data_IF_995165628815
#
_entry.id   IF_995165628815
#
_cell.length_a   1.000
_cell.length_b   1.000
_cell.length_c   1.000
_cell.angle_alpha   90.00
_cell.angle_beta   90.00
_cell.angle_gamma   90.00
#
_symmetry.space_group_name_H-M   'P 1'
#
loop_
_entity.id
_entity.type
_entity.pdbx_description
1 polymer ?
#
# COMPACT_ATOMS: atom_id res chain seq x y z
N UNK A 1 34.43 17.42 7.72
CA UNK A 1 33.35 18.04 6.40
C UNK A 1 32.85 19.10 6.92
N UNK A 2 32.93 20.63 6.14
CA UNK A 2 32.46 21.76 6.20
C UNK A 2 30.74 21.65 6.26
N UNK A 3 30.51 22.43 7.20
CA UNK A 3 29.39 22.04 7.17
C UNK A 3 28.82 23.59 6.63
N UNK A 4 27.97 23.08 5.51
CA UNK A 4 27.52 23.86 4.27
C UNK A 4 26.79 24.93 4.88
N UNK A 5 27.09 26.09 4.86
CA UNK A 5 26.26 26.99 5.25
C UNK A 5 24.98 27.53 4.49
N UNK A 6 23.64 27.38 5.48
CA UNK A 6 22.81 28.06 4.64
C UNK A 6 22.95 29.76 4.31
N UNK A 7 22.61 29.77 2.91
CA UNK A 7 22.91 31.03 2.71
C UNK A 7 21.40 31.68 2.41
N UNK A 8 21.27 32.99 3.27
CA UNK A 8 19.99 34.02 3.29
C UNK A 8 19.51 34.03 1.79
N UNK A 9 18.82 34.40 0.66
CA UNK A 9 18.34 34.79 -0.25
C UNK A 9 16.77 35.27 -0.28
N UNK A 10 16.32 36.05 0.55
CA UNK A 10 14.61 36.23 0.66
C UNK A 10 14.19 36.31 -0.37
N UNK A 11 13.06 35.49 -0.78
CA UNK A 11 12.06 36.30 -1.77
C UNK A 11 11.26 37.35 -1.60
N UNK A 12 10.66 38.30 -1.88
CA UNK A 12 9.85 39.40 -1.63
C UNK A 12 8.67 38.80 -0.63
N UNK A 13 8.17 39.54 0.06
CA UNK A 13 7.83 39.22 1.26
C UNK A 13 6.99 40.70 1.72
N UNK A 14 5.86 41.12 0.95
CA UNK A 14 4.98 41.88 1.27
C UNK A 14 3.47 42.18 1.58
N UNK A 15 3.11 42.85 2.01
CA UNK A 15 1.59 42.78 2.61
C UNK A 15 0.70 42.16 1.82
N UNK A 16 0.67 42.16 0.23
CA UNK A 16 0.25 41.54 -0.34
C UNK A 16 0.57 39.85 -0.41
N UNK A 17 1.04 39.33 -0.27
CA UNK A 17 1.95 37.92 -0.38
C UNK A 17 1.25 37.44 1.01
N UNK A 18 1.19 38.38 2.06
CA UNK A 18 1.12 37.73 3.37
C UNK A 18 -0.57 37.02 3.40
N UNK A 19 -1.39 38.35 2.78
CA UNK A 19 -2.61 38.80 2.31
C UNK A 19 -3.06 37.18 2.13
N UNK A 20 -2.86 37.24 0.71
CA UNK A 20 -3.00 35.90 -0.21
C UNK A 20 -2.72 34.52 0.56
N UNK A 21 -1.37 34.65 1.08
CA UNK A 21 -1.43 33.48 1.86
C UNK A 21 -2.21 32.95 3.30
N UNK A 22 -2.94 34.24 4.03
CA UNK A 22 -3.71 34.01 4.66
C UNK A 22 -5.04 33.69 3.92
N UNK A 23 -5.26 34.31 2.86
CA UNK A 23 -6.54 33.94 2.32
C UNK A 23 -6.44 32.24 1.93
N UNK A 24 -5.13 31.89 1.46
CA UNK A 24 -5.04 30.55 0.93
C UNK A 24 -5.44 29.65 2.30
N UNK A 25 -4.85 29.62 3.28
CA UNK A 25 -4.57 28.97 4.34
C UNK A 25 -6.47 28.74 4.68
N UNK A 26 -7.23 29.98 4.48
CA UNK A 26 -8.51 29.95 4.68
C UNK A 26 -9.35 29.07 3.66
N UNK A 27 -8.79 29.49 2.30
CA UNK A 27 -9.76 28.80 1.62
C UNK A 27 -9.62 27.63 1.24
N UNK A 28 -8.20 27.00 1.54
CA UNK A 28 -8.02 25.84 1.38
C UNK A 28 -7.82 24.50 2.19
N UNK A 29 -7.88 25.28 3.51
CA UNK A 29 -7.63 24.29 4.68
C UNK A 29 -8.36 24.32 5.97
N UNK A 30 -9.27 25.48 5.27
CA UNK A 30 -10.39 26.12 6.55
C UNK A 30 -9.50 26.65 7.81
N UNK A 31 -8.65 26.96 7.49
CA UNK A 31 -7.65 27.62 9.03
C UNK A 31 -7.38 28.97 8.60
N UNK A 32 -8.11 29.77 9.85
CA UNK A 32 -8.30 31.08 9.91
C UNK A 32 -6.94 31.32 11.05
N UNK A 33 -5.93 32.41 10.79
CA UNK A 33 -4.86 32.78 11.28
C UNK A 33 -4.84 33.93 11.40
N UNK A 34 -4.30 34.52 12.81
CA UNK A 34 -3.38 36.17 12.61
C UNK A 34 -2.17 36.03 11.90
N UNK A 35 -1.29 35.20 11.58
CA UNK A 35 -0.44 35.36 10.68
C UNK A 35 0.01 33.65 9.69
N UNK A 36 0.19 34.28 8.59
CA UNK A 36 0.58 32.49 7.32
C UNK A 36 1.82 32.26 7.99
N UNK A 37 1.64 31.45 9.24
CA UNK A 37 2.86 30.39 9.78
C UNK A 37 2.23 28.95 9.94
N UNK A 38 3.24 28.10 10.07
CA UNK A 38 3.14 26.86 10.14
C UNK A 38 3.90 26.42 11.27
N UNK A 39 3.24 25.42 12.44
CA UNK A 39 4.07 24.81 13.19
C UNK A 39 4.69 23.19 12.79
N UNK A 40 6.31 23.20 12.10
CA UNK A 40 6.38 22.45 11.15
C UNK A 40 6.36 20.53 11.83
N UNK A 41 5.65 19.94 10.94
CA UNK A 41 5.27 18.78 11.33
C UNK A 41 6.26 17.86 10.46
N UNK A 42 6.32 18.28 8.99
CA UNK A 42 7.12 18.00 7.92
C UNK A 42 7.91 18.08 7.01
N UNK A 43 9.05 17.40 6.24
CA UNK A 43 9.63 17.93 5.26
C UNK A 43 9.13 17.45 4.05
N UNK A 44 9.10 17.85 3.05
CA UNK A 44 8.30 18.27 1.38
C UNK A 44 9.71 18.32 0.77
N UNK A 45 10.08 16.96 -0.38
CA UNK A 45 11.40 17.27 -0.89
C UNK A 45 10.85 17.14 -2.52
N UNK A 46 11.53 18.37 -2.74
CA UNK A 46 11.17 18.68 -4.45
C UNK A 46 12.23 19.00 -5.05
N UNK A 47 11.69 18.85 -6.93
CA UNK A 47 12.61 19.46 -7.80
C UNK A 47 12.18 20.60 -8.71
N UNK A 48 12.73 21.60 -8.34
CA UNK A 48 11.95 22.73 -9.40
C UNK A 48 11.65 22.72 -11.04
N UNK A 49 11.94 21.59 -11.93
CA UNK A 49 11.80 21.28 -13.28
C UNK A 49 12.54 22.51 -13.73
N UNK A 50 13.45 23.05 -13.11
CA UNK A 50 14.28 24.43 -13.72
C UNK A 50 16.01 24.17 -13.39
N UNK A 51 16.72 24.44 -14.08
CA UNK A 51 18.02 24.12 -14.30
C UNK A 51 19.04 24.65 -13.67
N UNK A 52 18.65 26.31 -13.16
CA UNK A 52 19.50 27.08 -12.56
C UNK A 52 18.51 27.42 -10.77
N UNK A 53 19.49 28.19 -9.88
CA UNK A 53 18.95 28.97 -9.37
C UNK A 53 18.48 30.09 -9.30
N UNK A 54 19.00 31.05 -10.44
CA UNK A 54 18.67 32.21 -11.01
C UNK A 54 17.21 32.34 -10.97
N UNK A 55 17.03 31.32 -12.33
CA UNK A 55 15.42 30.70 -12.79
C UNK A 55 14.41 30.63 -11.99
N UNK A 56 14.89 29.28 -11.08
CA UNK A 56 13.75 29.29 -9.68
C UNK A 56 13.67 30.64 -9.67
N UNK A 57 14.49 31.34 -8.31
CA UNK A 57 14.37 32.20 -7.89
C UNK A 57 13.15 33.21 -8.28
N UNK A 58 13.24 33.75 -9.43
CA UNK A 58 13.02 34.59 -10.64
C UNK A 58 11.69 34.02 -10.53
N UNK A 59 11.46 32.78 -10.48
CA UNK A 59 9.77 32.23 -10.78
C UNK A 59 9.27 32.27 -9.45
N UNK A 60 10.00 31.80 -8.28
CA UNK A 60 9.27 32.11 -6.92
C UNK A 60 9.10 33.74 -5.92
N UNK A 61 9.86 34.21 -6.71
CA UNK A 61 9.91 35.80 -6.06
C UNK A 61 8.83 37.00 -6.25
N UNK A 62 8.16 36.85 -7.40
CA UNK A 62 6.68 37.87 -7.78
C UNK A 62 6.17 37.18 -6.77
N UNK A 63 4.95 37.93 -6.12
CA UNK A 63 4.15 38.22 -5.47
C UNK A 63 2.56 37.02 -5.89
N UNK A 64 2.57 36.88 -6.96
CA UNK A 64 1.19 37.01 -8.02
C UNK A 64 1.79 35.57 -8.88
N UNK A 65 1.01 34.80 -9.32
CA UNK A 65 1.16 33.60 -10.30
C UNK A 65 0.99 34.25 -11.28
N UNK A 66 2.56 34.18 -12.78
CA UNK A 66 2.26 34.73 -13.76
C UNK A 66 2.10 33.15 -14.56
N UNK A 67 0.75 33.53 -15.37
CA UNK A 67 0.77 32.49 -16.59
C UNK A 67 0.46 31.33 -15.98
N UNK A 68 0.13 30.54 -15.45
CA UNK A 68 -0.26 29.17 -15.60
C UNK A 68 -1.64 29.04 -15.21
N UNK A 69 -2.14 28.52 -15.82
CA UNK A 69 -3.54 28.78 -15.80
C UNK A 69 -4.24 27.50 -14.95
N UNK A 70 -3.55 26.56 -15.21
CA UNK A 70 -3.68 25.22 -13.71
C UNK A 70 -3.83 25.35 -12.67
N UNK A 71 -3.46 27.00 -12.41
CA UNK A 71 -3.05 27.03 -10.78
C UNK A 71 -3.58 28.28 -10.49
N UNK A 72 -3.91 29.10 -11.72
CA UNK A 72 -5.12 30.32 -11.44
C UNK A 72 -6.13 29.96 -10.42
N UNK A 73 -6.84 29.03 -10.98
CA UNK A 73 -8.15 28.26 -9.99
C UNK A 73 -8.20 27.89 -9.09
N UNK A 74 -6.86 27.97 -8.31
CA UNK A 74 -7.03 27.41 -6.91
C UNK A 74 -6.17 28.38 -6.13
N UNK A 75 -5.39 29.76 -6.43
CA UNK A 75 -5.49 30.85 -6.00
C UNK A 75 -4.62 31.68 -6.43
N UNK A 76 -4.41 32.75 -6.38
CA UNK A 76 -3.48 33.94 -7.10
C UNK A 76 -2.04 34.20 -6.57
N UNK A 77 -2.25 33.55 -5.61
CA UNK A 77 -0.73 33.34 -4.70
C UNK A 77 0.24 32.54 -4.92
N UNK A 78 1.87 33.33 -5.51
CA UNK A 78 2.53 32.53 -6.29
C UNK A 78 3.47 31.19 -5.26
N UNK A 79 3.36 29.89 -6.14
CA UNK A 79 4.74 28.95 -5.77
C UNK A 79 5.17 29.35 -4.66
N UNK A 80 6.06 28.85 -3.82
CA UNK A 80 7.13 28.90 -3.15
C UNK A 80 7.64 28.17 -2.42
N UNK A 81 8.61 27.91 -1.49
CA UNK A 81 9.56 27.46 -0.75
C UNK A 81 10.02 28.01 0.60
N UNK A 82 10.43 27.14 1.38
CA UNK A 82 11.72 27.83 2.13
C UNK A 82 12.65 27.77 2.03
N UNK A 83 12.95 26.25 1.13
CA UNK A 83 14.07 26.07 1.24
C UNK A 83 14.73 26.35 -0.56
N UNK A 84 15.92 26.11 -0.87
CA UNK A 84 16.40 25.82 -2.69
C UNK A 84 17.77 25.27 -2.47
N UNK A 85 18.53 24.03 -3.00
CA UNK A 85 19.35 23.50 -3.14
C UNK A 85 19.39 23.69 -4.82
N UNK A 86 21.11 23.87 -4.67
CA UNK A 86 21.66 23.91 -6.33
C UNK A 86 22.10 22.87 -6.64
N UNK A 87 22.67 22.69 -7.47
CA UNK A 87 23.17 21.36 -8.58
C UNK A 87 24.62 21.01 -7.25
N UNK A 88 25.50 22.13 -7.21
CA UNK A 88 26.65 21.84 -5.96
C UNK A 88 26.10 21.16 -4.84
N UNK A 89 25.05 21.55 -4.02
CA UNK A 89 24.08 21.29 -3.24
C UNK A 89 24.76 22.19 -2.00
N UNK A 90 24.90 23.71 -2.46
CA UNK A 90 24.55 24.83 -1.96
C UNK A 90 23.41 25.50 -1.36
N UNK A 91 22.91 25.48 -0.18
CA UNK A 91 21.59 25.33 0.43
C UNK A 91 21.11 27.19 0.28
N UNK A 92 20.52 27.72 -0.10
CA UNK A 92 19.47 29.22 0.00
C UNK A 92 18.53 28.70 0.96
N UNK A 93 18.23 29.95 1.59
CA UNK A 93 17.04 29.80 2.73
C UNK A 93 16.40 30.77 2.32
N UNK A 94 14.88 30.84 1.55
CA UNK A 94 14.07 31.85 0.62
C UNK A 94 13.10 32.52 1.36
N UNK A 95 12.75 31.87 2.51
CA UNK A 95 11.87 31.82 3.68
C UNK A 95 12.17 31.68 5.16
N UNK A 96 11.56 32.48 6.29
CA UNK A 96 11.89 31.28 7.35
C UNK A 96 11.29 30.11 7.58
N UNK A 97 11.28 29.48 8.72
CA UNK A 97 11.27 27.86 8.42
C UNK A 97 9.49 27.65 8.64
N UNK A 98 9.24 28.42 9.54
CA UNK A 98 7.93 28.31 10.65
C UNK A 98 6.80 29.86 8.99
N UNK A 99 7.16 30.01 8.22
CA UNK A 99 6.46 31.21 7.26
C UNK A 99 6.25 30.11 6.47
N UNK A 100 4.41 30.07 6.30
CA UNK A 100 3.80 29.43 4.79
C UNK A 100 4.68 30.07 3.58
N UNK A 101 4.55 28.81 2.76
CA UNK A 101 5.26 28.90 1.45
C UNK A 101 4.09 27.71 0.93
N UNK A 102 3.59 28.00 -0.39
CA UNK A 102 2.69 27.54 -1.49
C UNK A 102 3.71 26.31 -2.43
N UNK A 103 4.36 25.21 -1.69
CA UNK A 103 4.97 24.41 -2.69
C UNK A 103 4.32 22.88 -2.69
N UNK A 104 3.48 22.32 -2.21
CA UNK A 104 2.67 20.93 -2.79
C UNK A 104 1.43 21.73 -2.35
N UNK A 105 0.59 20.37 -2.62
CA UNK A 105 -0.95 20.35 -2.47
C UNK A 105 -1.42 19.50 -1.05
N UNK A 106 -2.14 20.20 -0.23
CA UNK A 106 -3.06 19.13 0.91
C UNK A 106 -2.09 19.88 2.01
N UNK A 107 -0.64 19.71 1.72
CA UNK A 107 0.39 19.49 3.09
C UNK A 107 1.18 20.90 3.41
N UNK A 108 0.87 21.95 3.09
CA UNK A 108 1.54 23.58 2.84
C UNK A 108 1.52 24.40 4.47
N UNK A 109 0.40 23.79 4.72
CA UNK A 109 0.10 23.94 6.81
C UNK A 109 0.74 23.84 7.69
N UNK A 110 1.59 22.68 7.15
CA UNK A 110 2.58 22.07 8.69
C UNK A 110 4.33 21.38 7.81
N UNK A 111 4.22 22.16 6.92
CA UNK A 111 5.01 21.29 6.32
C UNK A 111 6.29 22.54 5.38
N UNK A 112 7.55 22.48 5.93
CA UNK A 112 8.72 22.96 4.97
C UNK A 112 8.96 22.00 3.75
N UNK A 113 9.13 22.90 3.13
CA UNK A 113 9.51 22.65 1.48
C UNK A 113 10.99 22.75 1.26
N UNK A 114 11.56 21.93 0.73
CA UNK A 114 13.12 21.87 0.08
C UNK A 114 13.49 21.51 -1.53
N UNK A 115 13.25 22.46 -2.53
CA UNK A 115 13.21 22.67 -3.49
C UNK A 115 14.71 22.14 -4.17
N UNK A 116 14.80 20.96 -4.76
CA UNK A 116 16.06 21.24 -5.83
C UNK A 116 15.76 21.31 -7.14
N UNK A 117 17.06 22.32 -7.46
CA UNK A 117 17.53 22.50 -9.13
C UNK A 117 17.55 21.13 -9.43
N UNK A 118 16.92 21.01 -10.88
CA UNK A 118 17.13 20.17 -11.47
C UNK A 118 15.60 19.64 -11.83
N UNK A 119 15.40 18.56 -12.51
CA UNK A 119 14.28 18.03 -13.02
C UNK A 119 14.74 16.27 -13.42
N UNK A 120 13.12 16.12 -14.65
CA UNK A 120 13.82 13.87 -14.92
C UNK A 120 15.15 14.45 -15.75
N UNK A 121 15.43 15.24 -16.77
CA UNK A 121 17.31 15.27 -17.39
C UNK A 121 17.89 15.68 -17.10
N UNK A 122 17.23 16.39 -15.16
CA UNK A 122 19.04 16.71 -14.82
C UNK A 122 18.51 16.13 -13.15
N UNK A 123 18.96 14.61 -12.99
CA UNK A 123 19.04 14.01 -11.44
C UNK A 123 19.54 14.21 -10.69
N UNK A 124 18.92 14.46 -9.55
CA UNK A 124 19.20 14.84 -7.97
C UNK A 124 21.01 14.82 -8.10
N UNK A 125 22.00 15.14 -7.95
CA UNK A 125 23.05 15.04 -7.69
C UNK A 125 23.78 14.77 -6.43
N UNK A 126 24.89 14.18 -6.48
CA UNK A 126 25.08 13.36 -4.95
C UNK A 126 25.59 14.72 -3.76
N UNK A 127 25.98 15.80 -4.39
CA UNK A 127 25.80 16.91 -3.45
C UNK A 127 24.76 17.71 -2.18
N UNK A 128 23.69 17.74 -3.34
CA UNK A 128 22.47 17.59 -3.23
C UNK A 128 21.63 16.65 -2.48
N UNK A 129 22.14 15.55 -2.78
CA UNK A 129 21.20 14.24 -1.03
C UNK A 129 21.86 14.67 -0.25
N UNK A 130 23.46 15.02 0.09
CA UNK A 130 24.35 15.22 1.17
C UNK A 130 23.50 16.49 1.79
N UNK A 131 23.66 17.48 0.73
CA UNK A 131 22.65 18.75 1.32
C UNK A 131 21.02 18.74 2.04
N UNK A 132 20.31 17.75 1.31
CA UNK A 132 19.21 17.51 1.72
C UNK A 132 18.85 16.86 3.24
N UNK A 133 20.19 15.52 3.06
CA UNK A 133 20.07 14.70 4.37
C UNK A 133 20.71 15.92 5.57
N UNK A 134 21.45 16.92 5.03
CA UNK A 134 22.07 17.95 6.19
C UNK A 134 21.07 18.88 6.86
N UNK A 135 20.64 19.79 5.87
CA UNK A 135 19.11 20.19 6.26
C UNK A 135 18.03 19.73 6.93
N UNK A 136 17.33 18.24 6.31
CA UNK A 136 16.66 17.44 7.25
C UNK A 136 16.94 17.36 8.68
N UNK A 137 18.40 16.76 8.49
CA UNK A 137 18.95 16.42 10.01
C UNK A 137 18.69 17.98 10.97
N UNK A 138 19.02 19.08 10.67
CA UNK A 138 18.77 20.31 11.10
C UNK A 138 17.57 20.77 11.35
N UNK A 139 16.52 20.37 10.62
CA UNK A 139 15.05 20.72 10.58
C UNK A 139 14.67 19.93 11.70
N UNK A 140 14.80 18.56 11.69
CA UNK A 140 14.33 17.78 12.55
C UNK A 140 14.81 17.55 14.18
N UNK A 141 16.14 18.61 14.46
CA UNK A 141 16.47 18.89 15.74
C UNK A 141 15.47 20.25 16.45
N UNK A 142 15.08 20.77 15.60
CA UNK A 142 14.24 22.06 15.42
C UNK A 142 12.94 22.25 15.88
N UNK A 143 12.30 21.26 15.16
CA UNK A 143 10.74 20.74 15.01
C UNK A 143 10.07 19.68 15.04
N UNK A 144 9.29 19.34 15.89
CA UNK A 144 8.43 18.21 15.56
C UNK A 144 8.62 17.19 14.48
N UNK A 145 9.48 17.12 13.18
CA UNK A 145 9.44 16.87 12.28
C UNK A 145 9.06 15.06 12.03
N UNK A 146 7.97 14.70 12.14
CA UNK A 146 7.51 13.31 12.05
C UNK A 146 7.59 12.37 10.46
N UNK A 147 7.61 12.84 9.62
CA UNK A 147 7.52 12.65 8.20
C UNK A 147 8.51 13.62 7.60
N UNK A 148 9.49 12.66 6.68
CA UNK A 148 10.28 13.33 5.45
C UNK A 148 9.27 12.72 3.79
N UNK A 149 8.92 13.56 2.71
CA UNK A 149 8.26 13.10 1.43
C UNK A 149 8.62 13.65 0.01
N UNK A 150 8.97 12.66 -1.10
CA UNK A 150 9.63 13.32 -2.22
C UNK A 150 8.77 13.23 -3.24
N UNK A 151 9.51 14.33 -4.04
CA UNK A 151 8.62 14.14 -5.34
C UNK A 151 8.76 12.82 -5.77
N UNK A 152 9.41 11.99 -6.24
CA UNK A 152 9.13 10.56 -6.42
C UNK A 152 8.04 9.57 -6.44
N UNK A 153 6.93 10.58 -5.40
CA UNK A 153 5.63 10.04 -5.08
C UNK A 153 4.86 10.43 -6.15
N UNK A 154 5.32 10.88 -7.46
CA UNK A 154 4.79 10.31 -8.39
C UNK A 154 4.45 8.96 -9.07
N UNK A 155 3.49 8.72 -9.36
CA UNK A 155 3.27 7.51 -9.55
C UNK A 155 4.34 6.80 -10.67
N UNK A 156 5.36 5.55 -9.20
CA UNK A 156 6.01 4.63 -10.70
C UNK A 156 5.37 4.16 -10.62
N UNK A 157 5.70 3.61 -11.86
CA UNK A 157 4.64 1.89 -11.94
C UNK A 157 5.53 0.74 -11.31
N UNK A 158 4.27 0.46 -10.42
CA UNK A 158 4.16 -0.79 -9.46
C UNK A 158 5.18 -2.05 -10.63
N UNK A 159 5.93 -2.22 -10.09
CA UNK A 159 6.17 -3.74 -10.55
C UNK A 159 6.92 -4.40 -9.23
N UNK A 160 5.68 -4.99 -9.18
CA UNK A 160 5.80 -6.34 -8.32
C UNK A 160 5.73 -7.11 -8.87
N UNK A 161 6.06 -8.32 -7.91
CA UNK A 161 6.14 -9.91 -7.89
C UNK A 161 5.91 -10.45 -6.46
N UNK A 162 4.75 -11.75 -6.70
CA UNK A 162 4.78 -12.65 -5.79
C UNK A 162 5.91 -13.30 -5.65
N UNK A 163 5.84 -13.58 -3.93
CA UNK A 163 6.61 -15.09 -3.61
C UNK A 163 5.78 -15.72 -3.09
N UNK A 164 5.37 -16.59 -3.50
CA UNK A 164 4.60 -17.93 -2.82
C UNK A 164 5.38 -18.95 -1.95
N UNK A 165 4.64 -18.88 -0.97
CA UNK A 165 5.19 -19.88 0.16
C UNK A 165 4.38 -21.01 0.27
N UNK A 166 3.35 -21.13 -0.14
CA UNK A 166 2.45 -22.11 -0.26
C UNK A 166 2.78 -22.88 -1.20
N UNK A 167 3.13 -24.33 -0.65
CA UNK A 167 3.56 -25.63 -1.29
C UNK A 167 5.29 -25.24 -1.61
N UNK A 168 5.88 -24.02 -1.31
CA UNK A 168 7.43 -23.80 -1.50
C UNK A 168 7.71 -23.89 -2.95
N UNK A 169 6.54 -22.79 -3.49
CA UNK A 169 6.38 -22.79 -4.89
C UNK A 169 7.61 -21.75 -5.29
N UNK A 170 7.92 -20.67 -4.87
CA UNK A 170 8.72 -19.34 -5.18
C UNK A 170 10.06 -19.64 -4.13
N UNK A 171 9.47 -19.64 -2.43
CA UNK A 171 10.61 -19.61 -1.58
C UNK A 171 10.14 -20.10 0.07
N UNK A 172 10.42 -21.03 0.70
CA UNK A 172 11.64 -21.30 0.72
C UNK A 172 11.78 -22.34 -0.44
N UNK A 173 12.89 -22.98 -0.96
CA UNK A 173 12.85 -24.18 -1.77
C UNK A 173 12.57 -25.45 -1.05
N UNK A 174 12.69 -25.32 0.00
CA UNK A 174 12.31 -26.15 0.99
C UNK A 174 12.11 -25.64 2.73
N UNK A 175 11.24 -26.56 3.37
CA UNK A 175 10.91 -25.95 4.70
C UNK A 175 11.90 -27.00 5.67
N UNK A 176 12.89 -28.05 4.98
CA UNK A 176 13.58 -28.69 5.38
C UNK A 176 15.05 -28.08 4.90
N UNK A 177 15.64 -27.04 4.38
CA UNK A 177 16.67 -26.62 4.35
C UNK A 177 16.91 -25.87 5.66
N UNK A 178 18.40 -25.30 6.05
CA UNK A 178 19.08 -24.73 7.17
C UNK A 178 18.65 -23.10 6.65
N UNK A 179 18.18 -22.29 7.72
CA UNK A 179 17.91 -21.30 7.53
C UNK A 179 18.51 -20.23 6.78
N UNK A 180 19.88 -20.20 7.38
CA UNK A 180 20.86 -19.48 6.61
C UNK A 180 20.79 -19.60 4.99
N UNK A 181 20.40 -21.11 4.17
CA UNK A 181 20.23 -21.47 3.40
C UNK A 181 18.90 -20.71 2.60
N UNK A 182 18.22 -20.42 3.42
CA UNK A 182 16.41 -20.22 2.76
C UNK A 182 16.93 -18.20 2.98
N UNK A 183 17.56 -17.93 4.07
CA UNK A 183 17.88 -16.39 4.09
C UNK A 183 18.99 -16.11 2.62
N UNK A 184 19.32 -16.71 1.54
CA UNK A 184 20.44 -16.81 0.89
C UNK A 184 20.02 -16.39 -0.15
N UNK A 185 18.64 -17.55 -0.46
CA UNK A 185 17.81 -17.71 -1.29
C UNK A 185 16.64 -16.36 -1.86
N UNK A 186 16.00 -16.53 -0.20
CA UNK A 186 15.71 -15.30 -0.56
C UNK A 186 16.15 -14.02 -1.02
N UNK A 187 17.62 -13.75 -0.50
CA UNK A 187 18.04 -12.57 -0.93
C UNK A 187 18.60 -12.82 -2.51
N UNK A 188 18.90 -13.56 -2.77
CA UNK A 188 18.86 -13.88 -4.36
C UNK A 188 17.58 -13.98 -5.62
N UNK A 189 16.39 -13.58 -5.02
CA UNK A 189 15.11 -13.51 -4.98
C UNK A 189 15.41 -12.25 -5.55
N UNK A 190 15.34 -11.34 -4.00
CA UNK A 190 15.40 -9.78 -4.15
C UNK A 190 16.79 -9.34 -5.85
N UNK A 191 17.65 -9.89 -5.71
CA UNK A 191 18.88 -9.55 -5.92
C UNK A 191 18.60 -9.48 -7.48
N UNK A 192 17.67 -10.64 -7.64
CA UNK A 192 17.36 -10.29 -8.92
C UNK A 192 16.20 -10.04 -9.71
N UNK A 193 15.04 -9.61 -8.69
CA UNK A 193 13.98 -8.54 -8.99
C UNK A 193 14.70 -6.95 -9.45
N UNK A 194 15.41 -6.92 -7.80
CA UNK A 194 15.94 -5.81 -7.89
C UNK A 194 16.56 -5.43 -9.39
N UNK A 195 17.67 -6.25 -10.02
CA UNK A 195 18.51 -5.96 -11.32
C UNK A 195 17.17 -5.61 -12.44
N UNK A 196 16.01 -6.50 -12.52
CA UNK A 196 14.85 -5.91 -13.15
C UNK A 196 13.74 -4.87 -13.33
N UNK A 197 14.46 -3.95 -12.17
CA UNK A 197 13.96 -2.79 -11.79
C UNK A 197 12.97 -2.95 -11.50
N UNK A 198 12.29 -4.18 -10.86
CA UNK A 198 10.93 -4.40 -9.64
C UNK A 198 11.42 -3.64 -8.67
N UNK A 199 9.91 -2.49 -8.12
CA UNK A 199 10.58 -1.83 -6.81
C UNK A 199 9.18 -2.48 -6.01
N UNK A 200 8.62 -3.37 -5.49
CA UNK A 200 7.84 -4.29 -4.39
C UNK A 200 8.35 -5.94 -4.94
N UNK A 201 8.03 -6.32 -3.77
CA UNK A 201 8.08 -7.62 -3.40
C UNK A 201 6.58 -8.14 -2.70
N UNK A 202 5.70 -8.91 -2.91
CA UNK A 202 4.51 -9.19 -2.51
C UNK A 202 4.88 -10.89 -1.65
N UNK A 203 4.73 -11.05 -0.48
CA UNK A 203 5.52 -12.28 -0.01
C UNK A 203 4.25 -12.81 0.97
N UNK A 204 3.61 -13.84 0.30
CA UNK A 204 2.89 -14.82 1.17
C UNK A 204 3.28 -15.36 2.99
N UNK A 205 2.89 -14.65 3.75
CA UNK A 205 3.10 -14.48 5.11
C UNK A 205 2.18 -15.45 5.80
N UNK A 206 0.80 -15.52 5.12
CA UNK A 206 0.21 -16.57 5.72
C UNK A 206 -0.50 -17.21 4.21
N UNK A 207 -0.68 -19.09 4.75
CA UNK A 207 -0.88 -19.63 3.50
C UNK A 207 -2.33 -20.34 3.68
N UNK A 208 -2.32 -21.46 5.10
CA UNK A 208 -3.54 -21.63 4.91
C UNK A 208 -4.04 -21.77 6.91
N UNK A 209 -4.52 -20.73 7.55
CA UNK A 209 -4.34 -20.81 8.97
C UNK A 209 -3.20 -20.54 9.35
N UNK A 210 -1.87 -20.26 9.09
CA UNK A 210 -0.61 -20.81 9.73
C UNK A 210 0.35 -18.99 9.16
N UNK A 211 1.42 -18.89 10.06
CA UNK A 211 2.00 -17.82 10.10
C UNK A 211 3.61 -17.94 9.81
N UNK A 212 4.40 -16.97 9.04
CA UNK A 212 5.86 -17.28 8.54
C UNK A 212 6.41 -16.11 10.18
N UNK A 213 5.96 -15.66 10.74
CA UNK A 213 5.81 -14.68 11.66
C UNK A 213 5.77 -15.55 13.00
N UNK A 214 6.41 -14.95 14.27
CA UNK A 214 5.84 -15.32 15.71
C UNK A 214 4.16 -14.56 15.82
N UNK A 215 3.34 -15.61 15.61
CA UNK A 215 1.91 -15.03 15.50
C UNK A 215 1.07 -15.05 16.85
N UNK A 216 0.39 -14.67 17.91
CA UNK A 216 -0.37 -15.06 18.94
C UNK A 216 -1.61 -15.83 18.62
N UNK A 217 -2.09 -15.96 17.02
CA UNK A 217 -3.46 -16.00 16.27
C UNK A 217 -3.01 -17.49 15.36
N UNK A 218 -1.91 -17.27 15.00
CA UNK A 218 -1.49 -18.85 14.51
C UNK A 218 -0.20 -19.11 14.03
N UNK A 219 -0.34 -20.90 14.56
CA UNK A 219 0.96 -21.31 14.23
C UNK A 219 1.54 -20.89 13.25
N UNK A 220 3.00 -21.43 13.68
CA UNK A 220 4.11 -21.50 12.24
C UNK A 220 4.12 -22.65 11.07
N UNK A 221 4.06 -21.77 9.92
CA UNK A 221 4.31 -22.34 9.00
C UNK A 221 4.64 -23.77 9.11
N UNK A 222 4.19 -24.58 8.44
CA UNK A 222 4.98 -25.63 7.73
C UNK A 222 6.09 -25.83 6.70
N UNK A 223 5.51 -24.62 5.68
CA UNK A 223 6.35 -24.70 4.45
C UNK A 223 7.85 -23.90 4.96
N UNK A 224 7.87 -23.41 6.24
CA UNK A 224 8.83 -22.92 6.51
C UNK A 224 10.00 -23.54 7.23
N UNK A 225 9.24 -24.43 8.21
CA UNK A 225 10.38 -25.61 9.16
C UNK A 225 10.07 -27.08 8.48
N UNK A 226 9.21 -27.76 7.83
CA UNK A 226 8.66 -28.70 7.76
C UNK A 226 7.47 -29.54 8.41
N UNK A 227 7.34 -28.48 9.85
CA UNK A 227 6.95 -28.77 10.62
C UNK A 227 5.13 -27.82 11.36
N UNK A 228 4.38 -28.02 10.88
CA UNK A 228 3.50 -27.07 11.69
C UNK A 228 3.75 -26.60 13.22
N UNK A 229 3.64 -25.51 13.35
CA UNK A 229 3.73 -25.27 14.74
C UNK A 229 5.29 -25.04 15.30
N UNK A 230 6.07 -25.72 14.18
CA UNK A 230 7.32 -25.18 14.81
C UNK A 230 8.23 -23.82 14.51
N UNK A 231 8.54 -23.54 15.33
CA UNK A 231 9.35 -22.40 15.43
C UNK A 231 10.61 -22.49 14.11
N UNK A 232 10.94 -21.53 13.31
CA UNK A 232 12.64 -22.01 12.74
C UNK A 232 13.37 -21.71 13.94
N UNK A 233 14.78 -22.29 13.74
CA UNK A 233 16.17 -22.28 13.89
C UNK A 233 16.73 -21.77 14.65
N UNK A 234 16.23 -20.19 14.40
CA UNK A 234 16.60 -18.65 15.10
C UNK A 234 16.54 -18.02 15.43
N UNK A 235 17.41 -16.87 16.60
CA UNK A 235 16.66 -15.65 17.08
C UNK A 235 16.21 -15.01 16.83
N UNK A 236 16.15 -14.73 15.42
CA UNK A 236 15.66 -13.44 14.57
C UNK A 236 14.24 -13.91 14.20
N UNK A 237 13.66 -12.85 14.02
CA UNK A 237 11.93 -12.60 13.64
C UNK A 237 12.49 -12.71 12.40
N UNK A 238 11.78 -13.76 10.97
CA UNK A 238 11.60 -13.75 10.16
C UNK A 238 11.48 -12.93 9.16
N UNK A 239 9.89 -12.43 9.87
CA UNK A 239 9.33 -11.42 8.82
C UNK A 239 9.93 -9.88 9.19
N UNK A 240 10.62 -9.64 10.12
CA UNK A 240 10.90 -8.17 10.38
C UNK A 240 12.78 -8.35 9.49
N UNK A 241 12.98 -9.72 9.51
CA UNK A 241 13.81 -9.56 8.63
C UNK A 241 14.36 -9.44 7.19
N UNK A 242 12.63 -10.33 6.74
CA UNK A 242 12.75 -10.02 5.07
C UNK A 242 12.43 -8.79 4.71
N UNK A 243 11.05 -7.81 5.39
CA UNK A 243 10.68 -6.67 5.33
C UNK A 243 12.20 -5.94 5.33
N UNK A 244 12.98 -6.04 6.28
CA UNK A 244 14.64 -5.01 6.01
C UNK A 244 15.48 -5.46 5.18
N UNK A 245 15.53 -6.88 4.30
CA UNK A 245 16.39 -7.15 3.35
C UNK A 245 15.62 -6.83 1.97
N UNK A 246 14.46 -6.18 2.12
CA UNK A 246 13.76 -5.49 0.86
C UNK A 246 13.76 -4.21 0.95
N UNK A 247 13.76 -3.51 1.86
CA UNK A 247 13.38 -2.48 2.31
C UNK A 247 15.23 -1.98 1.73
N UNK A 248 16.12 -2.41 2.56
CA UNK A 248 17.75 -1.82 1.82
C UNK A 248 17.85 -2.18 0.52
N UNK A 249 17.52 -2.90 -0.35
CA UNK A 249 17.33 -2.58 -1.47
C UNK A 249 16.48 -1.79 -2.21
N UNK A 250 15.86 -0.81 -1.37
CA UNK A 250 14.58 0.07 -2.10
C UNK A 250 13.23 -0.91 -2.43
N UNK A 251 12.81 -1.88 -2.36
CA UNK A 251 11.72 -2.89 -2.80
C UNK A 251 10.93 -2.62 -1.73
N UNK A 252 9.65 -2.12 -1.93
CA UNK A 252 8.40 -2.61 -1.18
C UNK A 252 8.04 -3.41 -0.51
N UNK A 253 7.64 -4.07 0.69
CA UNK A 253 7.31 -5.43 0.98
C UNK A 253 5.87 -5.14 1.76
N UNK A 254 5.32 -5.98 0.69
CA UNK A 254 3.77 -6.07 0.72
C UNK A 254 3.60 -7.25 1.43
N UNK A 255 2.99 -7.32 2.43
CA UNK A 255 2.42 -8.70 3.15
C UNK A 255 1.14 -9.29 3.10
N UNK A 256 1.78 -10.62 2.08
CA UNK A 256 0.34 -11.13 1.30
C UNK A 256 -0.16 -12.20 2.21
N UNK A 257 -1.67 -12.44 2.63
CA UNK A 257 -2.35 -13.36 3.24
C UNK A 257 -3.60 -13.95 2.70
N UNK A 258 -3.83 -15.14 1.93
CA UNK A 258 -5.06 -16.07 2.17
C UNK A 258 -6.37 -15.82 3.19
N UNK A 259 -7.34 -15.20 3.37
CA UNK A 259 -7.95 -15.05 4.45
C UNK A 259 -9.04 -16.23 5.13
N UNK A 260 -9.42 -16.63 3.88
CA UNK A 260 -10.28 -18.25 4.71
C UNK A 260 -9.99 -19.20 3.95
N UNK A 261 -8.76 -19.61 3.83
CA UNK A 261 -8.12 -20.85 3.38
C UNK A 261 -7.75 -21.33 5.12
N UNK A 262 -8.46 -21.94 5.57
CA UNK A 262 -8.03 -22.67 7.19
C UNK A 262 -7.15 -24.12 7.07
N UNK A 263 -7.22 -25.10 5.62
CA UNK A 263 -6.25 -25.89 5.40
C UNK A 263 -5.95 -26.24 3.58
N UNK A 264 -4.67 -26.58 3.82
CA UNK A 264 -4.38 -27.05 2.75
C UNK A 264 -4.82 -27.74 2.01
N UNK A 265 -5.18 -29.19 2.70
CA UNK A 265 -5.63 -30.60 2.23
C UNK A 265 -7.08 -31.10 3.79
N UNK A 266 -7.70 -31.96 3.08
CA UNK A 266 -7.60 -32.63 4.56
C UNK A 266 -6.91 -33.62 5.56
N UNK A 267 -5.86 -33.40 5.23
CA UNK A 267 -4.42 -33.99 6.40
C UNK A 267 -4.52 -33.61 7.94
N UNK A 268 -5.49 -33.53 8.28
CA UNK A 268 -5.56 -32.31 9.81
C UNK A 268 -4.53 -32.74 10.64
N UNK A 269 -4.30 -34.34 10.77
CA UNK A 269 -3.18 -34.77 12.20
C UNK A 269 -2.28 -34.37 12.00
N UNK A 270 -1.64 -33.30 10.98
CA UNK A 270 -0.29 -33.04 10.72
C UNK A 270 -0.31 -31.35 11.42
N UNK A 271 -1.76 -31.15 11.37
CA UNK A 271 -1.86 -29.48 12.01
C UNK A 271 -1.58 -29.43 13.35
N UNK A 272 -1.04 -28.21 13.99
CA UNK A 272 -0.86 -28.33 15.02
C UNK A 272 -2.21 -28.08 15.94
N UNK A 273 -1.92 -28.81 17.51
CA UNK A 273 -2.82 -28.37 18.30
C UNK A 273 -3.52 -27.16 18.39
N UNK A 274 -2.48 -26.14 18.12
CA UNK A 274 -2.52 -24.58 18.43
C UNK A 274 -3.35 -24.01 17.21
N UNK A 275 -3.64 -24.52 15.99
CA UNK A 275 -3.97 -24.28 14.95
C UNK A 275 -5.93 -24.33 14.87
N UNK A 276 -5.97 -23.15 14.40
CA UNK A 276 -7.85 -22.86 14.69
C UNK A 276 -8.58 -23.91 14.11
N UNK A 277 -8.56 -24.39 13.30
CA UNK A 277 -9.05 -25.85 13.10
C UNK A 277 -9.50 -26.46 14.30
N UNK A 278 -8.23 -26.82 15.31
CA UNK A 278 -8.30 -27.62 16.75
C UNK A 278 -9.43 -26.66 17.51
N UNK A 279 -8.90 -25.62 17.77
CA UNK A 279 -9.42 -24.24 18.58
C UNK A 279 -10.78 -24.04 18.71
N UNK A 280 -11.58 -23.87 18.00
CA UNK A 280 -12.83 -23.45 16.69
C UNK A 280 -13.08 -24.26 15.55
N UNK A 281 -13.23 -25.60 15.92
CA UNK A 281 -14.03 -26.62 15.08
C UNK A 281 -15.02 -26.00 14.34
N UNK A 282 -16.09 -25.02 15.49
CA UNK A 282 -17.29 -24.41 14.78
C UNK A 282 -17.13 -23.02 13.25
N UNK A 283 -16.20 -23.10 13.15
CA UNK A 283 -15.63 -21.76 12.28
C UNK A 283 -15.31 -22.40 11.05
N UNK A 284 -15.54 -24.20 10.77
CA UNK A 284 -14.85 -24.70 9.77
C UNK A 284 -15.77 -25.28 8.94
N UNK A 285 -15.04 -24.70 7.28
CA UNK A 285 -16.56 -25.68 7.17
C UNK A 285 -15.90 -26.48 5.79
N UNK A 286 -15.88 -27.35 5.96
CA UNK A 286 -15.78 -28.35 4.88
C UNK A 286 -16.00 -28.34 3.92
N UNK A 287 -15.06 -28.09 2.36
CA UNK A 287 -15.94 -28.41 0.99
C UNK A 287 -14.78 -28.57 0.29
N UNK A 288 -14.83 -29.49 -0.87
CA UNK A 288 -13.94 -30.12 -1.34
C UNK A 288 -13.18 -31.04 -0.70
N UNK A 289 -11.52 -30.64 -1.15
CA UNK A 289 -10.37 -31.44 -0.35
C UNK A 289 -9.89 -30.16 0.80
N UNK A 290 -10.48 -29.83 1.33
CA UNK A 290 -10.18 -28.37 2.07
C UNK A 290 -11.00 -27.79 3.22
N UNK A 291 -10.87 -27.74 4.17
CA UNK A 291 -11.52 -26.74 5.34
C UNK A 291 -11.55 -25.29 5.00
N UNK A 292 -12.29 -24.37 5.38
CA UNK A 292 -12.17 -22.85 4.98
C UNK A 292 -12.93 -22.26 6.14
N UNK A 293 -12.52 -20.91 6.55
CA UNK A 293 -13.19 -20.45 8.00
C UNK A 293 -14.45 -19.83 6.93
N UNK A 294 -15.37 -19.89 7.81
CA UNK A 294 -16.59 -19.63 7.45
C UNK A 294 -17.26 -18.19 7.03
N UNK A 295 -16.89 -17.64 6.12
CA UNK A 295 -17.29 -15.70 6.29
C UNK A 295 -18.37 -15.41 6.74
N UNK A 296 -19.30 -16.43 6.80
CA UNK A 296 -20.55 -15.44 7.96
C UNK A 296 -20.65 -15.84 9.39
N UNK A 297 -19.85 -15.96 9.93
CA UNK A 297 -19.65 -16.27 11.27
C UNK A 297 -18.82 -14.68 11.54
N UNK A 298 -19.53 -13.68 12.64
CA UNK A 298 -18.59 -12.47 12.91
C UNK A 298 -17.43 -12.74 13.88
N UNK A 299 -16.92 -14.25 14.22
CA UNK A 299 -15.89 -14.49 15.00
C UNK A 299 -15.40 -14.83 14.59
N UNK A 300 -15.25 -14.95 13.40
CA UNK A 300 -14.41 -15.67 12.27
C UNK A 300 -13.72 -13.52 11.55
N UNK A 301 -14.89 -12.85 11.40
CA UNK A 301 -14.07 -11.75 10.89
C UNK A 301 -13.47 -10.92 12.17
N UNK A 302 -13.81 -11.11 12.66
CA UNK A 302 -12.81 -10.31 14.20
C UNK A 302 -11.44 -10.67 14.30
N UNK A 303 -11.42 -12.27 14.26
CA UNK A 303 -10.22 -13.06 13.83
C UNK A 303 -9.31 -12.48 12.97
N UNK A 304 -10.01 -12.78 11.48
CA UNK A 304 -8.90 -12.07 10.57
C UNK A 304 -8.31 -10.77 10.98
N UNK A 305 -9.06 -9.78 11.34
CA UNK A 305 -9.26 -8.50 11.64
C UNK A 305 -8.09 -8.36 12.42
N UNK A 306 -7.94 -8.96 13.49
CA UNK A 306 -7.39 -9.06 14.88
C UNK A 306 -5.65 -9.55 13.76
N UNK A 307 -5.35 -10.59 13.60
CA UNK A 307 -4.18 -11.38 12.47
C UNK A 307 -3.64 -9.88 11.81
N UNK A 308 -4.57 -9.44 11.15
CA UNK A 308 -4.36 -8.08 10.20
C UNK A 308 -3.34 -7.10 11.46
N UNK A 309 -4.38 -6.51 12.43
CA UNK A 309 -3.59 -5.52 13.53
C UNK A 309 -2.34 -6.60 13.96
N UNK A 310 -2.45 -7.52 13.95
CA UNK A 310 -1.06 -7.63 14.97
C UNK A 310 0.06 -7.54 13.49
N UNK A 311 0.03 -7.65 12.66
CA UNK A 311 0.83 -7.54 11.78
C UNK A 311 1.23 -6.07 11.20
N UNK A 312 0.38 -5.17 11.20
CA UNK A 312 0.17 -4.11 10.70
C UNK A 312 0.88 -3.10 12.24
N UNK A 313 0.58 -3.46 13.06
CA UNK A 313 1.07 -2.83 14.94
C UNK A 313 2.72 -3.56 15.05
N UNK A 314 3.06 -4.37 14.69
CA UNK A 314 4.48 -5.10 14.75
C UNK A 314 5.33 -5.12 14.01
N UNK A 315 5.17 -5.09 12.36
CA UNK A 315 5.86 -5.03 11.41
C UNK A 315 5.85 -3.84 10.29
N UNK A 316 6.96 -3.23 10.09
CA UNK A 316 7.22 -2.35 9.37
C UNK A 316 6.81 -2.47 7.25
N UNK A 317 5.60 -3.03 7.40
CA UNK A 317 5.06 -3.48 5.70
C UNK A 317 4.54 -1.92 5.33
N UNK A 318 4.73 -2.38 3.86
CA UNK A 318 3.91 -1.12 3.26
C UNK A 318 2.79 -1.52 2.86
N UNK A 319 2.50 -2.56 2.83
CA UNK A 319 0.96 -2.81 2.54
C UNK A 319 0.67 -4.48 2.84
N UNK A 320 -0.76 -4.30 3.15
CA UNK A 320 -1.73 -5.51 3.29
C UNK A 320 -1.80 -6.62 2.01
N UNK A 321 -1.78 -7.56 1.36
CA UNK A 321 -2.50 -7.99 0.17
C UNK A 321 -3.16 -9.13 0.43
N UNK A 322 -4.22 -8.97 -0.48
CA UNK A 322 -5.01 -10.64 -0.60
C UNK A 322 -5.03 -10.64 -2.01
N UNK A 323 -4.88 -12.40 -2.26
CA UNK A 323 -5.22 -12.81 -3.31
C UNK A 323 -6.74 -12.47 -3.95
N UNK A 324 -7.45 -13.61 -4.86
CA UNK A 324 -8.55 -13.95 -4.98
C UNK A 324 -9.23 -15.20 -5.05
N UNK A 325 -8.66 -15.74 -3.05
CA UNK A 325 -9.47 -16.36 -2.82
C UNK A 325 -10.12 -15.88 -1.60
N UNK A 326 -11.63 -15.71 -1.92
CA UNK A 326 -12.54 -15.56 -1.33
C UNK A 326 -13.78 -16.69 -0.53
N UNK A 327 -14.57 -16.93 -1.45
CA UNK A 327 -15.30 -18.29 -1.07
C UNK A 327 -14.50 -19.30 -2.43
N UNK A 328 -13.96 -20.29 -2.03
CA UNK A 328 -13.88 -21.06 -2.91
C UNK A 328 -14.47 -21.09 -4.32
N UNK A 329 -13.76 -21.23 -5.39
CA UNK A 329 -14.14 -21.95 -6.55
C UNK A 329 -14.90 -23.06 -6.35
N UNK A 330 -16.38 -22.71 -7.35
CA UNK A 330 -17.42 -23.48 -7.55
C UNK A 330 -16.83 -24.94 -7.77
N UNK A 331 -17.53 -26.60 -7.05
CA UNK A 331 -17.40 -27.68 -7.91
C UNK A 331 -18.25 -28.19 -7.50
N UNK A 332 -18.55 -28.99 -9.29
CA UNK A 332 -20.11 -29.18 -9.64
C UNK A 332 -20.61 -30.15 -9.05
N UNK A 333 -21.73 -29.81 -8.56
CA UNK A 333 -22.72 -30.64 -7.59
C UNK A 333 -22.52 -30.45 -6.09
N UNK A 334 -21.33 -29.42 -5.75
CA UNK A 334 -21.31 -29.18 -4.34
C UNK A 334 -21.21 -27.99 -3.97
N UNK A 335 -22.44 -27.60 -2.93
CA UNK A 335 -22.58 -25.92 -2.19
C UNK A 335 -22.12 -26.35 -0.72
N UNK A 336 -21.47 -24.85 -1.23
CA UNK A 336 -20.69 -24.31 -0.01
C UNK A 336 -21.65 -24.48 1.32
N UNK A 337 -21.18 -25.12 2.60
CA UNK A 337 -22.22 -25.59 3.18
C UNK A 337 -22.42 -24.52 4.80
N UNK A 338 -22.76 -22.77 3.92
CA UNK A 338 -22.88 -22.24 5.06
C UNK A 338 -24.32 -22.01 5.47
N UNK A 339 -25.17 -22.86 5.02
CA UNK A 339 -26.88 -22.59 5.28
C UNK A 339 -27.30 -22.37 6.85
N UNK A 340 -26.73 -23.11 7.54
CA UNK A 340 -27.22 -22.81 9.03
C UNK A 340 -26.79 -21.37 9.54
N UNK A 341 -25.13 -21.05 8.89
CA UNK A 341 -25.37 -19.50 9.30
C UNK A 341 -25.55 -18.47 8.74
N UNK A 342 -26.22 -18.46 7.27
CA UNK A 342 -26.93 -17.84 6.27
C UNK A 342 -28.29 -17.49 7.28
N UNK A 343 -29.25 -19.38 7.69
CA UNK A 343 -30.48 -18.85 8.15
C UNK A 343 -30.27 -17.88 9.40
N UNK A 344 -29.03 -17.99 10.22
CA UNK A 344 -28.82 -17.29 11.72
C UNK A 344 -28.75 -15.82 11.07
N UNK A 345 -27.85 -15.02 10.35
CA UNK A 345 -27.23 -13.69 10.16
C UNK A 345 -27.82 -13.26 9.00
N UNK A 346 -28.56 -13.83 8.29
CA UNK A 346 -28.45 -12.56 6.93
C UNK A 346 -29.89 -12.03 7.46
N UNK A 347 -30.09 -10.65 6.81
CA UNK A 347 -30.96 -9.81 6.83
C UNK A 347 -32.32 -10.14 6.09
N UNK A 348 -33.55 -9.68 6.61
CA UNK A 348 -34.78 -9.58 5.65
C UNK A 348 -35.14 -9.62 4.84
N UNK A 349 -35.33 -10.82 3.91
CA UNK A 349 -35.46 -10.89 2.50
C UNK A 349 -34.32 -10.68 1.95
N UNK A 350 -33.08 -10.73 2.10
CA UNK A 350 -31.59 -11.16 1.89
C UNK A 350 -31.29 -12.24 1.07
N UNK A 351 -30.97 -12.36 -0.45
CA UNK A 351 -30.28 -13.39 -0.91
C UNK A 351 -29.73 -14.37 -0.26
N UNK A 352 -29.09 -15.58 -0.49
CA UNK A 352 -27.79 -16.36 -0.09
C UNK A 352 -26.50 -15.48 -0.54
N UNK A 353 -26.76 -15.45 -1.61
CA UNK A 353 -25.37 -15.20 -2.70
C UNK A 353 -25.26 -13.09 -2.53
N UNK A 354 -25.80 -12.78 -2.14
CA UNK A 354 -25.94 -11.44 -1.54
C UNK A 354 -25.46 -11.49 -0.62
N UNK A 355 -26.17 -11.58 0.76
CA UNK A 355 -25.48 -12.62 2.13
C UNK A 355 -23.75 -12.29 2.09
N UNK A 356 -23.70 -13.63 0.86
CA UNK A 356 -22.06 -14.02 0.94
C UNK A 356 -21.08 -12.71 0.72
N UNK A 357 -22.05 -12.12 -0.60
CA UNK A 357 -21.33 -11.01 -0.95
C UNK A 357 -20.50 -9.78 0.36
N UNK A 358 -21.53 -9.25 1.01
CA UNK A 358 -21.90 -8.64 2.06
C UNK A 358 -21.04 -9.39 3.18
N UNK A 359 -20.74 -10.44 3.74
CA UNK A 359 -19.57 -11.17 4.30
C UNK A 359 -18.57 -10.71 3.66
N UNK A 360 -17.93 -10.75 2.62
CA UNK A 360 -17.02 -10.10 2.36
C UNK A 360 -16.46 -8.90 2.04
N UNK A 361 -17.35 -7.98 1.73
CA UNK A 361 -17.65 -6.70 1.68
C UNK A 361 -17.28 -6.38 3.74
N UNK A 362 -18.02 -6.79 4.69
CA UNK A 362 -17.51 -6.51 5.71
C UNK A 362 -16.26 -6.64 6.20
N UNK A 363 -15.42 -7.92 5.51
CA UNK A 363 -14.11 -7.84 5.76
C UNK A 363 -13.27 -7.12 5.30
N UNK A 364 -13.52 -6.61 4.10
CA UNK A 364 -12.80 -5.90 3.82
C UNK A 364 -12.76 -4.75 4.50
N UNK A 365 -13.77 -3.64 4.36
CA UNK A 365 -13.88 -2.84 5.21
C UNK A 365 -13.33 -2.33 6.40
N UNK A 366 -13.41 -3.82 7.34
CA UNK A 366 -12.93 -4.22 8.94
C UNK A 366 -11.03 -4.04 8.53
N UNK A 367 -10.82 -4.73 7.77
CA UNK A 367 -9.28 -4.73 7.07
C UNK A 367 -8.69 -3.35 7.40
N UNK A 368 -9.15 -2.46 6.16
CA UNK A 368 -9.07 -1.17 5.66
C UNK A 368 -9.43 -0.22 6.84
N UNK A 369 -10.35 -0.24 7.70
CA UNK A 369 -10.33 0.29 9.04
C UNK A 369 -9.39 0.32 9.72
N UNK A 370 -9.28 -0.82 10.09
CA UNK A 370 -8.13 -1.56 10.92
C UNK A 370 -6.69 -0.84 10.50
N UNK A 371 -6.36 -1.24 9.59
CA UNK A 371 -4.93 -0.33 8.89
C UNK A 371 -4.81 0.89 9.30
N UNK A 372 -6.16 1.48 8.26
CA UNK A 372 -5.94 3.05 8.70
C UNK A 372 -6.28 3.31 9.73
N UNK A 373 -6.62 3.02 10.67
CA UNK A 373 -6.64 3.45 12.23
C UNK A 373 -5.24 2.90 12.84
N UNK A 374 -4.38 1.96 12.38
CA UNK A 374 -2.98 1.55 12.86
C UNK A 374 -1.88 2.16 12.52
N UNK A 375 -1.84 2.33 11.02
CA UNK A 375 -1.00 2.75 10.04
C UNK A 375 -1.78 3.54 8.81
N UNK A 376 -2.01 4.46 8.81
CA UNK A 376 -2.72 5.60 7.55
C UNK A 376 -1.97 5.11 6.25
N UNK A 377 -0.60 5.45 6.55
CA UNK A 377 -0.08 4.80 5.31
C UNK A 377 0.84 3.34 4.63
N UNK A 378 0.01 2.50 5.44
CA UNK A 378 0.15 1.38 4.87
C UNK A 378 -0.84 1.03 4.16
N UNK A 379 -0.76 0.38 2.75
CA UNK A 379 -1.42 0.25 1.71
C UNK A 379 -2.65 -1.16 2.02
N UNK A 380 -3.90 -1.01 1.69
CA UNK A 380 -4.37 -2.44 1.73
C UNK A 380 -4.90 -2.64 0.02
N UNK A 381 -4.15 -3.58 -0.66
CA UNK A 381 -4.46 -3.98 -1.92
C UNK A 381 -4.98 -5.60 -2.20
N UNK A 382 -5.54 -5.53 -3.57
CA UNK A 382 -6.19 -7.19 -3.47
C UNK A 382 -5.93 -7.06 -4.88
N UNK A 383 -6.01 -8.53 -5.27
CA UNK A 383 -5.93 -9.46 -6.75
C UNK A 383 -6.63 -9.88 -6.96
N UNK A 384 -8.30 -10.01 -7.40
CA UNK A 384 -9.05 -10.69 -7.60
C UNK A 384 -8.84 -11.55 -8.56
N UNK A 385 -9.68 -12.63 -9.04
CA UNK A 385 -9.87 -13.02 -10.69
C UNK A 385 -10.13 -12.29 -11.57
N UNK A 386 -9.46 -12.65 -12.34
CA UNK A 386 -9.41 -11.54 -13.55
C UNK A 386 -10.84 -11.13 -14.16
N UNK A 387 -12.25 -11.81 -14.36
CA UNK A 387 -13.03 -11.68 -14.45
C UNK A 387 -13.78 -11.18 -13.32
N UNK A 388 -14.58 -9.61 -13.45
CA UNK A 388 -15.78 -9.65 -12.00
C UNK A 388 -17.22 -10.12 -12.67
N UNK A 389 -17.74 -9.48 -14.03
CA UNK A 389 -18.93 -10.37 -14.65
C UNK A 389 -18.64 -10.77 -15.65
N UNK A 390 -19.32 -11.73 -16.09
CA UNK A 390 -19.67 -11.40 -17.58
C UNK A 390 -20.64 -11.13 -18.02
N UNK A 391 -20.65 -9.99 -19.81
CA UNK A 391 -21.25 -9.18 -19.98
C UNK A 391 -22.72 -9.76 -20.14
N UNK A 392 -23.02 -11.14 -20.40
CA UNK A 392 -24.26 -11.44 -20.62
C UNK A 392 -24.95 -11.61 -18.92
N UNK A 393 -24.65 -11.26 -18.23
CA UNK A 393 -24.65 -11.50 -16.94
C UNK A 393 -25.35 -9.98 -16.40
N UNK A 394 -24.33 -8.92 -16.46
CA UNK A 394 -24.18 -7.81 -16.48
C UNK A 394 -23.45 -6.38 -17.21
N UNK A 395 -24.31 -5.80 -18.00
CA UNK A 395 -24.19 -4.79 -18.96
C UNK A 395 -23.00 -4.40 -18.69
N UNK A 396 -22.32 -4.13 -17.10
CA UNK A 396 -20.91 -2.95 -17.28
C UNK A 396 -20.13 -4.45 -17.02
N UNK A 397 -20.43 -6.14 -17.20
CA UNK A 397 -19.59 -7.10 -17.05
C UNK A 397 -18.34 -6.79 -18.47
N UNK A 398 -17.12 -7.43 -18.24
CA UNK A 398 -16.20 -7.54 -19.35
C UNK A 398 -16.68 -8.31 -20.08
N UNK A 399 -17.03 -8.46 -21.69
CA UNK A 399 -17.59 -8.89 -22.87
C UNK A 399 -16.42 -10.48 -23.06
N UNK A 400 -16.79 -10.89 -22.06
CA UNK A 400 -16.32 -12.55 -21.64
C UNK A 400 -16.77 -13.73 -21.71
N UNK A 401 -16.77 -14.75 -21.41
CA UNK A 401 -17.84 -15.86 -21.18
C UNK A 401 -16.92 -16.97 -20.06
N UNK A 402 -15.98 -16.12 -19.01
CA UNK A 402 -15.27 -16.81 -17.99
C UNK A 402 -16.63 -18.16 -17.08
N UNK A 403 -16.05 -19.30 -17.30
CA UNK A 403 -16.81 -20.40 -16.33
C UNK A 403 -17.06 -20.06 -14.88
N UNK A 404 -16.87 -19.04 -14.19
CA UNK A 404 -16.71 -18.70 -13.52
C UNK A 404 -16.17 -17.07 -13.07
N UNK A 405 -16.92 -16.11 -12.08
CA UNK A 405 -16.35 -14.72 -12.05
C UNK A 405 -16.34 -14.23 -10.62
N UNK A 406 -15.61 -13.08 -10.25
CA UNK A 406 -15.44 -12.86 -8.81
C UNK A 406 -17.40 -12.65 -8.30
N UNK A 407 -17.84 -11.92 -8.82
CA UNK A 407 -18.91 -11.07 -7.98
C UNK A 407 -20.19 -12.70 -8.35
N UNK A 408 -20.32 -13.86 -9.06
CA UNK A 408 -21.10 -14.55 -9.26
C UNK A 408 -21.15 -16.06 -8.38
N UNK A 409 -19.71 -16.41 -8.77
CA UNK A 409 -18.99 -17.24 -8.15
C UNK A 409 -18.53 -17.50 -6.44
N UNK A 410 -17.06 -16.32 -6.31
CA UNK A 410 -16.46 -16.47 -5.39
C UNK A 410 -16.87 -14.99 -4.25
N UNK A 411 -18.00 -14.41 -5.07
CA UNK A 411 -18.70 -13.80 -3.72
C UNK A 411 -17.71 -12.29 -3.48
N UNK A 412 -17.12 -11.91 -4.09
CA UNK A 412 -15.88 -11.16 -4.22
C UNK A 412 -16.14 -9.52 -5.50
N UNK A 413 -16.94 -8.92 -4.88
CA UNK A 413 -17.39 -7.50 -5.61
C UNK A 413 -15.98 -6.29 -5.42
N UNK A 414 -15.07 -6.49 -6.16
CA UNK A 414 -14.13 -5.39 -6.52
C UNK A 414 -14.83 -3.80 -6.78
N UNK A 415 -15.94 -4.25 -7.44
CA UNK A 415 -16.64 -2.84 -7.58
C UNK A 415 -16.89 -1.76 -6.76
N UNK A 416 -17.46 -2.70 -5.63
CA UNK A 416 -18.10 -2.01 -4.01
C UNK A 416 -16.66 -1.67 -3.61
N UNK A 417 -15.79 -2.07 -3.38
CA UNK A 417 -14.69 -1.90 -2.30
C UNK A 417 -13.92 -1.05 -3.22
N UNK A 418 -13.67 -0.44 -4.44
CA UNK A 418 -13.46 0.46 -4.97
C UNK A 418 -14.06 1.69 -5.18
N UNK A 419 -15.44 1.35 -4.92
CA UNK A 419 -16.34 2.96 -4.89
C UNK A 419 -16.40 3.48 -3.48
N UNK A 420 -16.18 2.50 -2.95
CA UNK A 420 -16.17 3.08 -1.51
C UNK A 420 -14.77 3.07 -0.76
N UNK A 421 -13.37 2.90 -1.29
CA UNK A 421 -12.23 3.60 -1.25
C UNK A 421 -11.94 2.50 -0.08
N UNK A 422 -12.25 1.15 -0.12
CA UNK A 422 -11.92 0.50 1.44
C UNK A 422 -10.66 -0.49 0.49
N UNK A 423 -10.24 -0.36 -0.49
CA UNK A 423 -8.85 -0.57 -1.41
C UNK A 423 -7.74 0.49 -1.62
N UNK A 424 -6.54 0.67 -1.00
CA UNK A 424 -5.86 1.73 -2.18
C UNK A 424 -5.12 0.90 -3.70
N UNK A 425 -5.57 -0.04 -4.04
CA UNK A 425 -5.39 -0.66 -5.01
C UNK A 425 -5.75 -2.19 -5.54
N UNK A 426 -5.94 -2.44 -6.84
CA UNK A 426 -6.60 -3.52 -7.25
C UNK A 426 -5.57 -4.11 -8.35
N UNK A 427 -5.78 -5.79 -8.33
CA UNK A 427 -4.65 -6.13 -9.28
C UNK A 427 -5.22 -7.51 -9.94
N UNK A 428 -6.38 -7.17 -10.94
CA UNK A 428 -6.80 -8.42 -11.49
C UNK A 428 -6.02 -9.15 -11.92
N UNK A 429 -6.28 -10.21 -12.12
CA UNK A 429 -5.36 -11.79 -12.48
C UNK A 429 -5.57 -11.72 -13.83
N UNK A 430 -5.05 -11.23 -14.69
CA UNK A 430 -5.58 -11.34 -16.30
C UNK A 430 -4.74 -12.54 -16.66
N UNK A 431 -4.61 -13.82 -16.42
CA UNK A 431 -3.66 -14.86 -16.61
C UNK A 431 -3.94 -15.83 -18.42
N UNK A 432 -4.36 -14.52 -18.78
CA UNK A 432 -4.75 -15.34 -20.31
C UNK A 432 -3.99 -14.71 -21.59
N UNK A 433 -4.38 -15.30 -22.82
CA UNK A 433 -3.35 -14.67 -23.99
C UNK A 433 -4.29 -13.63 -24.73
N UNK A 434 -3.67 -12.80 -25.02
CA UNK A 434 -4.40 -11.51 -26.14
C UNK A 434 -5.70 -12.29 -27.02
N UNK A 435 -5.76 -13.36 -26.91
CA UNK A 435 -7.00 -13.47 -28.24
C UNK A 435 -7.65 -15.06 -27.20
N UNK A 436 -7.32 -15.38 -26.10
CA UNK A 436 -7.97 -15.66 -25.23
C UNK A 436 -9.71 -16.23 -25.58
N UNK A 437 -10.48 -17.03 -26.29
CA UNK A 437 -11.55 -17.28 -27.01
C UNK A 437 -12.77 -16.75 -25.71
N UNK A 438 -12.35 -17.29 -23.91
CA UNK A 438 -13.38 -17.16 -23.42
C UNK A 438 -12.93 -15.96 -22.23
N UNK A 439 -12.15 -15.37 -22.58
CA UNK A 439 -11.25 -14.62 -21.50
C UNK A 439 -9.80 -13.44 -22.25
N UNK A 440 -10.33 -12.96 -23.17
CA UNK A 440 -9.36 -12.40 -23.82
C UNK A 440 -8.10 -11.17 -23.08
N UNK A 441 -7.40 -11.23 -23.07
CA UNK A 441 -6.30 -10.13 -22.10
C UNK A 441 -6.66 -8.81 -22.81
N UNK A 442 -6.77 -8.29 -24.32
CA UNK A 442 -7.46 -7.07 -24.91
C UNK A 442 -8.61 -6.72 -24.12
N UNK A 443 -9.47 -7.54 -23.61
CA UNK A 443 -11.21 -7.96 -23.24
C UNK A 443 -11.77 -7.70 -21.81
N UNK A 444 -10.69 -8.72 -20.91
CA UNK A 444 -11.08 -8.79 -19.75
C UNK A 444 -10.50 -7.77 -18.77
N UNK A 445 -11.53 -6.95 -18.71
CA UNK A 445 -11.54 -5.65 -18.08
C UNK A 445 -12.90 -5.52 -16.82
N UNK A 446 -12.61 -5.09 -15.66
CA UNK A 446 -13.13 -5.04 -14.95
C UNK A 446 -14.05 -3.67 -15.26
N UNK A 447 -15.47 -3.61 -15.63
CA UNK A 447 -16.34 -2.09 -16.04
C UNK A 447 -15.86 -1.37 -17.26
N UNK A 448 -15.18 -2.14 -18.05
CA UNK A 448 -14.79 -1.89 -19.54
C UNK A 448 -13.46 -0.87 -19.73
N UNK A 449 -12.88 -0.38 -18.56
CA UNK A 449 -11.60 -0.30 -18.57
C UNK A 449 -10.56 -0.81 -18.13
N UNK A 450 -9.29 -1.22 -19.03
CA UNK A 450 -7.85 -1.40 -18.28
C UNK A 450 -7.37 -1.34 -17.12
N UNK A 451 -8.12 -1.87 -16.06
CA UNK A 451 -7.42 -1.46 -14.72
C UNK A 451 -6.01 -2.12 -14.51
N UNK A 452 -5.33 -0.94 -14.98
CA UNK A 452 -3.63 -1.75 -14.79
C UNK A 452 -3.95 -0.14 -13.74
N UNK A 453 -3.47 -1.00 -12.29
CA UNK A 453 -3.46 0.08 -11.20
C UNK A 453 -4.39 1.37 -11.04
N UNK A 454 -5.38 1.76 -10.65
CA UNK A 454 -5.61 2.70 -10.05
C UNK A 454 -5.29 2.75 -8.89
N UNK A 455 -3.98 3.74 -8.35
CA UNK A 455 -4.01 3.94 -7.10
C UNK A 455 -5.07 5.04 -6.58
N UNK A 456 -6.06 4.52 -5.24
CA UNK A 456 -6.90 5.30 -4.99
C UNK A 456 -6.45 5.57 -4.02
N UNK A 457 -6.67 6.80 -4.26
CA UNK A 457 -5.36 7.81 -2.83
C UNK A 457 -3.93 7.96 -3.27
N UNK A 458 -3.05 8.83 -3.49
CA UNK A 458 -1.50 9.53 -3.43
C UNK A 458 -1.68 9.88 -2.02
N UNK A 459 -1.68 9.19 -1.11
CA UNK A 459 -1.49 9.38 0.25
C UNK A 459 -0.39 9.17 1.34
N UNK A 460 0.35 8.31 0.00
CA UNK A 460 1.64 7.40 1.10
C UNK A 460 2.39 7.94 1.79
N UNK A 461 2.54 9.02 3.01
CA UNK A 461 3.46 9.04 3.83
C UNK A 461 4.43 8.33 4.46
N UNK A 462 5.70 8.48 3.73
CA UNK A 462 6.65 7.87 4.52
C UNK A 462 7.21 8.48 5.70
N UNK A 463 7.55 7.55 6.79
CA UNK A 463 8.10 7.59 8.11
C UNK A 463 9.90 8.49 7.34
N UNK A 464 10.64 9.58 8.45
CA UNK A 464 12.05 9.52 8.21
C UNK A 464 12.51 8.41 8.89
N UNK A 465 13.27 7.67 8.33
CA UNK A 465 14.60 6.73 8.45
C UNK A 465 16.03 6.97 8.70
#
# INVERSE_FOLDING_TARGET
MSSKRIIDKPITWNAEREALSLKYLKERHGLEKEAPSITPQMVVVHWTAISTVEVTFDVFNPTTLGGRADLTGASNLNVSSQFLIDRDGTIFRLLPDTTFARHVIGLNYLAIGIENVGGPDAPLTKAQLDANEQLIRYLKRKYPIDYVIGHHEIPREFRGVWIATVANIDWPASGLDSYEKQKKDFIAILDYYKKLNFNAVIVQIRTAGDAFYPSKYAPWSKYLTGKEGQAPQTQENPLTWMIQEAHSRGLEFHAWLNPYRATFDLKTDLLSPNHDFHKHRDWMVKYGPKYYYNPGLPEVKNHLTAVIKEIVDNYDIDAIHFDDYFYPYKIAKETFPDQTTYNKFKNQGQTQDDWRRQNVNDLIQAVHTTIKTSKPWVQFGISPFGVWRNQAMDPKGSPTRAGQTNYDDLYADPMTWMKNGWIDYLIPQVYWSMEHPLASYRNSTIGGQIIAMVPISTSGMVPIK
#
